data_IF_526519617787
#
_entry.id   IF_526519617787
#
_cell.length_a   1.000
_cell.length_b   1.000
_cell.length_c   1.000
_cell.angle_alpha   90.00
_cell.angle_beta   90.00
_cell.angle_gamma   90.00
#
_symmetry.space_group_name_H-M   'P 1'
#
loop_
_entity.id
_entity.type
_entity.pdbx_description
1 polymer ?
#
# COMPACT_ATOMS: atom_id res chain seq x y z
N UNK A 1 8.15 -63.89 14.66
CA UNK A 1 7.30 -64.14 12.86
C UNK A 1 6.27 -63.32 12.50
N UNK A 2 5.08 -62.77 13.17
CA UNK A 2 4.26 -62.28 12.03
C UNK A 2 3.53 -60.68 13.34
N UNK A 3 4.31 -61.32 14.26
CA UNK A 3 4.41 -59.93 15.30
C UNK A 3 5.44 -59.00 14.79
N UNK A 4 6.60 -59.61 14.56
CA UNK A 4 7.94 -59.00 14.39
C UNK A 4 7.66 -58.14 13.08
N UNK A 5 6.80 -58.68 12.23
CA UNK A 5 7.16 -58.30 10.69
C UNK A 5 5.83 -57.14 10.62
N UNK A 6 4.87 -56.93 11.69
CA UNK A 6 3.86 -56.28 12.23
C UNK A 6 4.59 -54.80 12.61
N UNK A 7 5.22 -55.00 13.29
CA UNK A 7 5.94 -53.71 14.14
C UNK A 7 6.85 -53.22 13.05
N UNK A 8 7.97 -54.10 12.28
CA UNK A 8 8.70 -53.29 11.54
C UNK A 8 7.83 -52.46 10.40
N UNK A 9 6.85 -52.96 10.00
CA UNK A 9 5.98 -52.12 8.92
C UNK A 9 5.06 -50.96 9.76
N UNK A 10 4.89 -51.50 11.03
CA UNK A 10 4.72 -49.63 11.79
C UNK A 10 5.73 -48.89 11.95
N UNK A 11 6.56 -49.44 12.53
CA UNK A 11 7.92 -48.16 11.89
C UNK A 11 8.31 -47.69 10.80
N UNK A 12 8.16 -48.47 9.62
CA UNK A 12 8.78 -47.58 8.42
C UNK A 12 7.64 -46.89 8.17
N UNK A 13 5.88 -46.98 8.11
CA UNK A 13 5.12 -45.81 8.09
C UNK A 13 5.30 -44.81 8.89
N UNK A 14 5.98 -44.91 10.65
CA UNK A 14 5.85 -44.09 11.13
C UNK A 14 7.32 -43.21 10.94
N UNK A 15 8.02 -43.93 9.81
CA UNK A 15 9.13 -42.99 9.84
C UNK A 15 9.52 -42.19 8.40
N UNK A 16 7.97 -43.04 8.34
CA UNK A 16 8.02 -41.91 6.25
C UNK A 16 7.03 -40.89 6.59
N UNK A 17 5.78 -41.25 7.63
CA UNK A 17 5.04 -40.20 7.85
C UNK A 17 5.74 -38.78 8.52
N UNK A 18 6.88 -39.17 9.41
CA UNK A 18 7.90 -38.05 9.97
C UNK A 18 8.17 -37.87 8.90
N UNK A 19 9.21 -38.21 7.77
CA UNK A 19 9.92 -37.42 6.93
C UNK A 19 9.17 -36.80 5.86
N UNK A 20 7.42 -36.97 5.69
CA UNK A 20 6.74 -36.46 4.79
C UNK A 20 6.07 -34.71 5.87
N UNK A 21 5.73 -35.48 7.20
CA UNK A 21 6.03 -34.02 7.89
C UNK A 21 6.99 -32.91 7.96
N UNK A 22 8.36 -33.51 7.85
CA UNK A 22 9.28 -32.39 8.17
C UNK A 22 9.76 -31.67 6.58
N UNK A 23 9.32 -32.83 5.79
CA UNK A 23 9.54 -32.09 4.17
C UNK A 23 8.64 -30.98 4.38
N UNK A 24 7.65 -31.16 4.86
CA UNK A 24 5.85 -30.08 4.44
C UNK A 24 6.66 -28.79 5.26
N UNK A 25 6.82 -29.60 6.61
CA UNK A 25 7.76 -28.15 7.70
C UNK A 25 8.46 -27.68 6.82
N UNK A 26 9.36 -27.32 6.42
CA UNK A 26 11.06 -27.09 5.38
C UNK A 26 10.23 -26.42 4.32
N UNK A 27 9.25 -26.95 3.61
CA UNK A 27 8.67 -26.21 2.41
C UNK A 27 8.11 -24.96 2.91
N UNK A 28 6.91 -25.39 4.18
CA UNK A 28 6.28 -24.26 4.69
C UNK A 28 7.44 -23.04 5.28
N UNK A 29 8.53 -23.38 5.83
CA UNK A 29 9.60 -22.01 6.26
C UNK A 29 9.72 -21.54 4.99
N UNK A 30 10.18 -22.26 4.06
CA UNK A 30 11.17 -21.84 2.31
C UNK A 30 10.72 -20.96 1.95
N UNK A 31 8.52 -21.52 1.90
CA UNK A 31 7.94 -19.91 1.49
C UNK A 31 7.35 -19.23 2.16
N UNK A 32 7.87 -19.43 3.42
CA UNK A 32 7.22 -18.09 4.35
C UNK A 32 8.82 -17.06 4.44
N UNK A 33 9.94 -17.72 4.03
CA UNK A 33 11.25 -17.40 3.85
C UNK A 33 11.51 -16.36 2.40
N UNK A 34 10.71 -16.83 1.30
CA UNK A 34 10.35 -16.28 0.28
C UNK A 34 9.63 -14.91 0.14
N UNK A 35 8.02 -15.20 0.72
CA UNK A 35 7.07 -14.44 0.63
C UNK A 35 7.68 -13.06 1.79
N UNK A 36 8.54 -13.49 2.88
CA UNK A 36 8.73 -12.46 3.82
C UNK A 36 9.54 -11.61 2.73
N UNK A 37 10.73 -11.89 2.85
CA UNK A 37 11.62 -11.37 1.77
C UNK A 37 11.37 -10.51 0.43
N UNK A 38 10.48 -11.39 -0.33
CA UNK A 38 9.63 -10.51 -1.24
C UNK A 38 8.36 -9.18 -0.64
N UNK A 39 7.76 -9.44 0.12
CA UNK A 39 6.49 -8.75 0.50
C UNK A 39 6.54 -8.40 1.88
N UNK A 40 7.42 -8.78 2.59
CA UNK A 40 7.80 -8.07 3.60
C UNK A 40 6.45 -8.97 5.22
N UNK A 41 6.38 -10.17 4.76
CA UNK A 41 5.40 -11.05 5.42
C UNK A 41 6.24 -11.46 7.10
N UNK A 42 5.88 -11.00 7.96
CA UNK A 42 6.46 -11.54 9.28
C UNK A 42 6.44 -12.90 9.59
N UNK A 43 7.28 -13.13 10.05
CA UNK A 43 9.02 -12.39 10.76
C UNK A 43 9.89 -12.23 9.77
N UNK A 44 10.00 -12.49 8.68
CA UNK A 44 10.79 -11.79 7.64
C UNK A 44 11.19 -10.57 7.14
N UNK A 45 9.98 -10.00 7.21
CA UNK A 45 10.27 -8.30 6.73
C UNK A 45 11.67 -7.61 6.54
N UNK A 46 11.89 -7.43 7.90
CA UNK A 46 13.68 -6.91 7.83
C UNK A 46 14.09 -7.36 6.89
N UNK A 47 14.13 -8.84 6.02
CA UNK A 47 14.65 -9.00 4.85
C UNK A 47 14.76 -8.55 3.45
N UNK A 48 13.43 -7.93 3.83
CA UNK A 48 12.57 -6.95 2.18
C UNK A 48 13.26 -5.57 2.36
N UNK A 49 13.25 -5.08 3.64
CA UNK A 49 13.80 -3.79 4.15
C UNK A 49 15.48 -3.85 4.00
N UNK A 50 16.07 -4.41 4.61
CA UNK A 50 17.26 -4.79 3.98
C UNK A 50 18.02 -4.83 2.51
N UNK A 51 17.32 -5.40 1.82
CA UNK A 51 17.10 -5.66 0.27
C UNK A 51 16.83 -4.04 -0.03
N UNK A 52 15.38 -3.52 0.13
CA UNK A 52 14.99 -2.22 -0.71
C UNK A 52 16.18 -1.34 -0.21
N UNK A 53 16.73 -1.06 0.86
CA UNK A 53 18.10 -0.04 1.41
C UNK A 53 19.10 -0.34 0.19
N UNK A 54 19.22 -1.44 -0.18
CA UNK A 54 20.61 -1.52 -1.04
C UNK A 54 20.16 -0.75 -2.74
N UNK A 55 19.14 -0.43 -2.90
CA UNK A 55 18.64 -0.13 -4.21
C UNK A 55 19.07 1.33 -4.50
N UNK A 56 19.59 1.80 -5.35
CA UNK A 56 19.85 2.69 -5.79
C UNK A 56 18.97 4.21 -5.48
N UNK A 57 17.42 3.85 -5.99
CA UNK A 57 16.81 4.61 -5.61
C UNK A 57 16.23 5.34 -4.08
N UNK A 58 16.86 4.62 -3.09
CA UNK A 58 16.98 4.51 -1.74
C UNK A 58 18.60 4.50 -1.06
N UNK A 59 19.19 5.47 -1.71
CA UNK A 59 20.60 5.78 -1.45
C UNK A 59 20.48 7.28 -0.20
N UNK A 60 21.29 7.64 0.08
CA UNK A 60 21.23 8.58 1.78
C UNK A 60 20.76 9.76 0.85
N UNK A 61 21.73 9.97 -0.80
CA UNK A 61 21.52 11.37 -1.30
C UNK A 61 20.10 11.48 -1.54
N UNK A 62 19.33 10.55 -1.22
CA UNK A 62 17.78 10.89 -1.72
C UNK A 62 17.18 10.81 -0.64
N UNK A 63 17.28 10.42 0.67
CA UNK A 63 17.07 10.58 2.09
C UNK A 63 15.90 12.07 2.33
N UNK A 64 14.76 12.12 2.45
CA UNK A 64 14.26 13.03 3.07
C UNK A 64 15.09 14.20 4.09
N UNK A 65 16.01 13.51 5.16
CA UNK A 65 17.42 14.06 6.27
C UNK A 65 17.76 15.55 5.38
N UNK A 66 18.19 15.04 4.07
CA UNK A 66 19.07 15.87 3.38
C UNK A 66 18.11 16.80 2.56
N UNK A 67 16.54 16.89 2.57
CA UNK A 67 16.16 17.86 1.94
C UNK A 67 16.09 19.03 2.71
N UNK A 68 16.45 20.11 1.99
CA UNK A 68 16.61 21.57 2.34
C UNK A 68 15.01 22.28 2.28
N UNK A 69 14.75 22.73 3.39
CA UNK A 69 13.41 23.50 2.92
C UNK A 69 13.76 24.65 2.02
N UNK A 70 12.79 25.02 1.35
CA UNK A 70 12.17 26.42 0.08
C UNK A 70 11.91 27.51 1.01
N UNK A 71 12.92 28.35 0.80
CA UNK A 71 12.82 29.60 1.18
C UNK A 71 11.07 30.70 0.77
N UNK A 72 10.39 31.03 1.57
CA UNK A 72 9.32 31.75 0.81
C UNK A 72 8.22 30.79 0.11
N UNK A 73 8.02 29.13 0.75
CA UNK A 73 7.45 28.41 -0.22
C UNK A 73 5.95 28.97 0.50
N UNK A 74 4.85 29.15 -1.06
CA UNK A 74 3.71 29.66 -0.66
C UNK A 74 2.63 28.42 0.05
N UNK A 75 3.14 27.15 0.34
CA UNK A 75 2.76 26.28 1.28
C UNK A 75 3.22 25.95 2.59
N UNK A 76 4.00 26.93 3.17
CA UNK A 76 4.80 27.24 4.20
C UNK A 76 3.65 27.12 5.61
N UNK A 77 3.36 26.67 6.20
CA UNK A 77 2.26 26.16 7.59
C UNK A 77 1.12 25.44 7.09
N UNK A 78 1.06 24.81 5.96
CA UNK A 78 -0.26 24.13 5.26
C UNK A 78 -0.37 23.37 6.02
N UNK A 79 -1.40 22.08 6.15
CA UNK A 79 -1.37 21.08 6.64
C UNK A 79 -2.36 20.35 5.18
N UNK A 80 -1.78 19.23 4.78
CA UNK A 80 -2.25 18.77 3.71
C UNK A 80 -2.96 16.99 3.84
N UNK A 81 -4.03 16.80 3.67
CA UNK A 81 -4.59 15.61 3.85
C UNK A 81 -3.79 14.40 2.45
N UNK A 82 -3.35 13.13 2.64
CA UNK A 82 -2.68 12.13 1.78
C UNK A 82 -3.55 11.07 1.63
N UNK A 83 -4.73 10.58 1.21
CA UNK A 83 -5.07 9.23 1.12
C UNK A 83 -4.67 8.48 -0.65
N UNK A 84 -3.74 7.44 -0.19
CA UNK A 84 -3.54 6.63 -1.30
C UNK A 84 -3.41 5.18 -0.99
N UNK A 85 -2.08 4.31 -1.97
CA UNK A 85 -2.18 3.08 -1.48
C UNK A 85 -0.77 3.03 -1.50
N UNK A 86 0.09 2.46 -1.95
CA UNK A 86 1.54 1.63 -2.24
C UNK A 86 2.29 2.42 -2.44
N UNK A 87 2.04 3.84 -3.30
CA UNK A 87 2.60 4.83 -4.07
C UNK A 87 3.00 5.79 -2.75
N UNK A 88 1.51 6.45 -2.15
CA UNK A 88 1.25 7.52 -1.21
C UNK A 88 2.53 6.72 0.14
N UNK A 89 2.28 5.50 0.16
CA UNK A 89 2.92 4.67 1.38
C UNK A 89 4.38 4.84 1.61
N UNK A 90 4.98 4.90 0.62
CA UNK A 90 6.18 4.61 0.35
C UNK A 90 6.96 3.17 0.31
N UNK A 91 5.97 2.43 -0.16
CA UNK A 91 5.90 0.72 0.35
C UNK A 91 7.58 0.37 -0.31
N UNK A 92 7.88 0.76 -1.49
CA UNK A 92 8.78 0.16 -2.23
C UNK A 92 10.63 1.44 -1.40
N UNK A 93 10.31 2.17 -0.79
CA UNK A 93 11.31 3.54 -0.08
C UNK A 93 11.30 3.22 1.40
N UNK A 94 10.81 2.40 1.88
CA UNK A 94 11.27 2.22 3.59
C UNK A 94 9.85 2.95 3.90
N UNK A 95 8.89 3.27 3.33
CA UNK A 95 7.83 3.83 3.76
C UNK A 95 8.18 5.43 4.15
N UNK A 96 9.10 6.08 3.16
CA UNK A 96 9.27 6.72 3.12
C UNK A 96 8.98 7.50 1.30
N UNK A 97 7.94 8.51 1.25
CA UNK A 97 7.31 8.79 -0.45
C UNK A 97 7.17 10.48 -0.41
N UNK A 98 7.29 10.82 -1.43
CA UNK A 98 7.01 12.18 -2.01
C UNK A 98 6.18 13.21 -0.86
N UNK A 99 5.34 12.47 0.16
CA UNK A 99 4.20 13.19 1.29
C UNK A 99 5.58 13.85 2.04
N UNK A 100 6.38 12.93 2.65
CA UNK A 100 7.63 13.49 3.86
C UNK A 100 8.72 14.15 2.60
N UNK A 101 8.79 14.70 1.80
CA UNK A 101 9.53 15.24 1.15
C UNK A 101 9.01 16.44 0.92
N UNK A 102 7.18 16.29 0.55
CA UNK A 102 6.74 18.04 0.04
C UNK A 102 6.57 18.75 1.37
N UNK A 103 6.57 17.45 2.56
CA UNK A 103 6.11 18.64 3.90
C UNK A 103 7.92 19.17 4.33
N UNK A 104 8.53 18.28 4.04
CA UNK A 104 10.21 19.24 4.59
C UNK A 104 10.63 19.83 3.74
N UNK A 105 10.54 20.04 2.61
CA UNK A 105 10.73 20.58 1.20
C UNK A 105 9.70 22.07 1.54
N UNK A 106 8.76 22.12 2.42
CA UNK A 106 7.33 22.99 1.68
C UNK A 106 7.34 23.36 3.10
N UNK A 107 7.75 23.27 4.46
CA UNK A 107 7.51 23.58 5.83
C UNK A 107 6.30 22.92 5.83
N UNK A 108 5.69 22.14 5.45
CA UNK A 108 3.92 21.54 5.83
C UNK A 108 3.88 20.69 6.56
N UNK A 109 2.80 20.40 7.37
CA UNK A 109 2.39 19.30 7.88
C UNK A 109 1.07 18.20 6.84
N UNK A 110 1.36 17.22 7.31
CA UNK A 110 0.37 16.06 6.83
C UNK A 110 -0.50 15.33 8.22
N UNK A 111 -1.55 14.72 7.49
CA UNK A 111 -1.98 13.51 7.62
C UNK A 111 -2.24 12.51 6.74
N UNK A 112 -1.44 11.07 7.06
CA UNK A 112 -1.05 10.38 5.82
C UNK A 112 -1.82 8.93 6.20
N UNK A 113 -3.11 8.54 5.18
CA UNK A 113 -3.77 7.92 5.44
C UNK A 113 -3.45 6.79 4.13
N UNK A 114 -2.22 6.01 3.97
CA UNK A 114 -1.72 5.22 2.94
C UNK A 114 -1.67 3.98 3.05
N UNK A 115 -2.39 3.11 2.17
CA UNK A 115 -2.41 1.33 2.97
C UNK A 115 -1.82 0.86 1.21
N UNK A 116 -0.51 -0.19 1.29
CA UNK A 116 -0.44 -0.95 0.28
C UNK A 116 -1.60 -1.96 -0.25
N UNK A 117 -2.01 -1.99 -1.56
CA UNK A 117 -2.87 -2.76 -2.24
C UNK A 117 -4.08 -2.41 -2.42
N UNK A 118 -4.95 -1.25 -2.06
CA UNK A 118 -5.97 -0.90 -1.56
C UNK A 118 -6.78 -0.66 -2.62
N UNK A 119 -8.12 -0.42 -2.96
CA UNK A 119 -8.40 0.24 -4.49
C UNK A 119 -9.51 2.03 -3.99
N UNK A 120 -9.72 2.49 -4.93
CA UNK A 120 -10.75 3.64 -4.56
C UNK A 120 -12.01 2.64 -4.67
N UNK A 121 -12.23 2.11 -5.26
CA UNK A 121 -13.35 1.03 -5.23
C UNK A 121 -13.57 0.48 -3.84
N UNK A 122 -15.06 0.67 -3.26
CA UNK A 122 -15.27 0.44 -1.83
C UNK A 122 -16.06 -1.35 -2.31
N UNK A 123 -14.88 -2.12 -1.97
CA UNK A 123 -14.20 -3.75 -1.89
C UNK A 123 -13.94 -4.01 -0.40
N UNK A 124 -13.82 -3.26 0.44
CA UNK A 124 -13.55 -3.99 1.48
C UNK A 124 -12.59 -3.05 2.57
N UNK A 125 -11.16 -2.74 2.25
CA UNK A 125 -10.14 -2.50 3.09
C UNK A 125 -9.95 -0.92 2.01
N UNK A 126 -11.34 -0.56 1.74
CA UNK A 126 -10.82 0.28 0.36
C UNK A 126 -10.57 2.16 0.80
N UNK A 127 -10.17 2.84 -0.33
CA UNK A 127 -9.87 3.84 -0.15
C UNK A 127 -11.36 4.82 0.42
N UNK A 128 -12.36 4.38 0.09
CA UNK A 128 -13.73 5.16 0.41
C UNK A 128 -14.01 5.03 2.39
N UNK A 129 -13.38 3.29 2.57
CA UNK A 129 -13.57 2.96 4.16
C UNK A 129 -12.59 4.29 4.85
N UNK A 130 -11.15 3.93 4.33
CA UNK A 130 -10.25 4.26 4.93
C UNK A 130 -10.74 5.90 5.18
N UNK A 131 -10.65 6.98 4.32
CA UNK A 131 -10.79 7.89 4.51
C UNK A 131 -11.80 8.28 5.65
N UNK A 132 -12.87 7.75 5.94
CA UNK A 132 -14.02 7.75 6.98
C UNK A 132 -13.11 7.61 8.51
N UNK A 133 -11.63 7.04 8.33
CA UNK A 133 -10.88 6.72 9.68
C UNK A 133 -10.04 8.22 9.99
N UNK A 134 -10.37 9.46 8.92
CA UNK A 134 -9.18 10.80 9.23
C UNK A 134 -10.25 11.37 10.54
N UNK A 135 -9.74 12.19 11.11
CA UNK A 135 -10.45 12.79 11.51
C UNK A 135 -11.35 13.73 11.39
N UNK A 136 -12.58 14.02 11.50
CA UNK A 136 -13.56 15.06 10.74
C UNK A 136 -13.18 16.48 11.50
N UNK A 137 -12.82 16.57 12.33
CA UNK A 137 -12.23 17.55 13.42
C UNK A 137 -11.17 18.68 12.56
N UNK A 138 -10.64 17.92 12.08
CA UNK A 138 -9.43 18.16 11.56
C UNK A 138 -9.58 19.51 10.41
N UNK A 139 -8.27 20.45 10.03
CA UNK A 139 -8.34 21.53 9.17
C UNK A 139 -6.93 21.14 8.16
N UNK A 140 -7.78 21.20 6.73
CA UNK A 140 -6.79 20.77 5.72
C UNK A 140 -6.80 21.97 4.73
N UNK A 141 -5.74 22.34 4.29
CA UNK A 141 -6.00 23.31 3.48
C UNK A 141 -6.31 22.52 1.80
N UNK A 142 -5.22 21.18 2.08
CA UNK A 142 -5.93 20.75 0.87
C UNK A 142 -5.89 18.82 1.28
N UNK A 143 -6.72 18.50 0.11
CA UNK A 143 -6.38 17.16 0.08
C UNK A 143 -6.20 16.19 -1.00
N UNK A 144 -4.64 15.15 -1.14
CA UNK A 144 -4.75 14.69 -2.15
C UNK A 144 -4.94 13.10 -2.05
N UNK A 145 -5.31 12.92 -3.26
CA UNK A 145 -5.96 11.24 -3.09
C UNK A 145 -5.38 10.66 -4.41
N UNK A 146 -4.65 9.33 -4.64
CA UNK A 146 -3.86 8.90 -5.51
C UNK A 146 -4.93 8.01 -6.25
N UNK A 147 -4.65 8.42 -7.39
CA UNK A 147 -5.30 7.25 -8.80
C UNK A 147 -5.01 6.59 -8.27
N UNK A 148 -5.45 5.34 -7.92
CA UNK A 148 -5.66 4.00 -7.73
C UNK A 148 -5.16 3.09 -9.07
N UNK A 149 -3.56 2.56 -8.88
CA UNK A 149 -3.14 1.53 -9.77
C UNK A 149 -3.75 0.13 -9.48
N UNK A 150 -3.92 0.01 -8.27
CA UNK A 150 -4.70 -1.33 -8.06
C UNK A 150 -6.13 -1.23 -8.46
N UNK A 151 -6.64 -0.19 -8.82
CA UNK A 151 -8.47 -0.77 -9.58
C UNK A 151 -8.13 -1.00 -10.92
N UNK A 152 -6.96 -0.51 -11.81
CA UNK A 152 -6.52 -1.07 -12.95
C UNK A 152 -6.17 -2.27 -13.07
N UNK A 153 -5.70 -3.30 -12.21
CA UNK A 153 -4.74 -3.65 -12.17
C UNK A 153 -5.73 -5.26 -11.58
N UNK A 154 -6.67 -5.06 -11.12
CA UNK A 154 -7.99 -5.54 -10.56
C UNK A 154 -8.92 -5.50 -11.30
N UNK A 155 -8.88 -4.78 -12.16
CA UNK A 155 -9.69 -4.68 -13.37
C UNK A 155 -11.46 -4.13 -12.72
N UNK A 156 -11.49 -3.41 -11.60
CA UNK A 156 -12.11 -2.37 -11.35
C UNK A 156 -13.42 -2.00 -12.26
N UNK A 157 -14.74 -2.46 -12.07
CA UNK A 157 -15.41 -1.63 -12.89
C UNK A 157 -15.50 -0.17 -12.82
N UNK A 158 -14.79 0.87 -14.31
CA UNK A 158 -14.81 2.33 -14.50
C UNK A 158 -15.79 3.08 -13.70
N UNK A 159 -16.97 2.66 -14.37
CA UNK A 159 -18.44 3.82 -14.46
C UNK A 159 -18.51 4.33 -15.24
N UNK A 160 -19.38 5.51 -14.96
CA UNK A 160 -19.50 6.95 -15.57
C UNK A 160 -19.15 8.04 -14.71
N UNK A 161 -18.98 9.23 -15.10
CA UNK A 161 -18.51 10.08 -14.59
C UNK A 161 -19.29 10.57 -13.70
N UNK A 162 -20.77 10.37 -13.99
CA UNK A 162 -21.77 11.32 -12.86
C UNK A 162 -22.01 9.39 -11.58
N UNK A 163 -21.51 8.51 -12.10
CA UNK A 163 -21.95 7.70 -11.10
C UNK A 163 -21.86 7.98 -9.40
N UNK A 164 -22.47 7.14 -8.93
CA UNK A 164 -23.08 7.59 -6.97
C UNK A 164 -22.61 6.32 -6.24
N UNK A 165 -22.71 5.24 -7.06
CA UNK A 165 -22.33 4.14 -6.65
C UNK A 165 -20.62 3.95 -6.68
N UNK A 166 -20.27 4.05 -5.09
CA UNK A 166 -18.84 3.80 -4.66
C UNK A 166 -17.82 2.39 -5.22
N UNK A 167 -18.92 1.60 -5.50
CA UNK A 167 -18.33 0.41 -6.51
C UNK A 167 -17.73 0.31 -7.52
N UNK A 168 -17.99 1.68 -8.21
CA UNK A 168 -17.52 1.81 -9.67
C UNK A 168 -16.16 2.68 -9.19
N UNK A 169 -15.16 2.88 -9.97
CA UNK A 169 -14.29 3.70 -9.98
C UNK A 169 -14.60 4.94 -10.01
N UNK A 170 -15.37 5.73 -10.94
CA UNK A 170 -15.60 6.85 -10.96
C UNK A 170 -16.56 7.36 -9.65
N UNK A 171 -17.91 6.28 -9.23
CA UNK A 171 -18.38 6.66 -8.36
C UNK A 171 -17.43 7.09 -7.06
N UNK A 172 -16.89 6.07 -6.73
CA UNK A 172 -15.51 5.93 -5.39
C UNK A 172 -14.83 7.30 -5.52
N UNK A 173 -14.14 7.69 -7.20
CA UNK A 173 -13.66 9.04 -7.08
C UNK A 173 -15.13 10.47 -6.94
N UNK A 174 -16.22 10.08 -6.87
CA UNK A 174 -17.22 11.27 -6.63
C UNK A 174 -17.30 11.04 -5.07
N UNK A 175 -17.50 10.15 -4.66
CA UNK A 175 -17.59 10.09 -3.03
C UNK A 175 -16.81 10.38 -2.04
N UNK A 176 -15.45 10.79 -2.82
CA UNK A 176 -14.46 11.28 -2.33
C UNK A 176 -14.16 12.16 -2.25
N UNK A 177 -14.54 12.74 -3.09
CA UNK A 177 -14.33 14.10 -3.68
C UNK A 177 -15.70 14.91 -2.53
N UNK A 178 -16.59 14.63 -2.69
CA UNK A 178 -17.57 15.02 -2.01
C UNK A 178 -17.66 15.18 -0.49
N UNK A 179 -17.10 13.77 0.28
CA UNK A 179 -16.72 13.62 1.24
C UNK A 179 -16.09 14.38 2.09
N UNK A 180 -14.90 14.66 1.52
CA UNK A 180 -13.53 15.76 1.71
C UNK A 180 -14.18 16.76 1.42
N UNK A 181 -14.62 17.65 0.87
CA UNK A 181 -15.98 19.17 0.54
C UNK A 181 -16.70 19.06 1.59
N UNK A 182 -17.26 18.02 1.75
CA UNK A 182 -18.60 18.82 2.86
C UNK A 182 -17.62 18.50 4.36
N UNK A 183 -16.36 17.43 4.88
CA UNK A 183 -16.39 16.93 5.84
C UNK A 183 -15.31 18.46 6.78
N UNK A 184 -14.73 18.16 5.64
CA UNK A 184 -13.07 19.36 5.70
C UNK A 184 -13.15 20.96 5.42
N UNK A 185 -14.02 20.84 3.80
CA UNK A 185 -14.43 22.39 2.96
C UNK A 185 -12.74 22.81 2.24
N UNK A 186 -11.95 21.63 2.02
CA UNK A 186 -10.92 22.26 1.31
C UNK A 186 -11.13 21.21 0.26
N UNK A 187 -10.17 21.95 -1.09
CA UNK A 187 -9.74 21.98 -2.47
C UNK A 187 -9.27 20.37 -2.39
N UNK A 188 -9.47 19.37 -3.65
CA UNK A 188 -9.28 18.01 -3.78
C UNK A 188 -8.43 17.73 -4.94
N UNK A 189 -7.57 17.42 -4.76
CA UNK A 189 -6.49 17.03 -6.16
C UNK A 189 -6.19 15.75 -6.27
N UNK A 190 -6.63 15.06 -7.68
CA UNK A 190 -6.38 13.47 -7.39
C UNK A 190 -4.80 13.66 -8.41
N UNK A 191 -3.75 12.84 -7.88
CA UNK A 191 -2.63 12.36 -8.51
C UNK A 191 -2.66 11.21 -9.01
N UNK A 192 -1.72 11.17 -10.18
CA UNK A 192 -1.89 9.96 -11.14
C UNK A 192 -0.16 9.49 -11.00
N UNK A 193 0.07 7.96 -11.34
CA UNK A 193 1.15 7.70 -11.60
C UNK A 193 2.02 7.97 -12.66
N UNK A 194 3.61 7.91 -12.41
CA UNK A 194 4.15 8.16 -13.65
C UNK A 194 3.40 7.45 -14.34
N UNK A 195 4.25 7.40 -15.82
CA UNK A 195 3.71 6.43 -17.26
C UNK A 195 3.77 5.09 -16.71
N UNK A 196 2.28 4.68 -16.41
CA UNK A 196 1.66 3.18 -16.13
C UNK A 196 1.69 2.14 -17.40
N UNK A 197 2.31 1.50 -17.33
CA UNK A 197 1.76 0.24 -18.73
C UNK A 197 0.91 -0.58 -18.62
N UNK A 198 -0.31 0.25 -18.22
CA UNK A 198 -1.87 -0.16 -18.69
C UNK A 198 -2.95 0.17 -19.34
N UNK A 199 -3.63 -0.26 -20.27
CA UNK A 199 -4.37 0.40 -20.84
C UNK A 199 -5.69 0.73 -20.20
N UNK A 200 -5.98 -0.10 -18.85
CA UNK A 200 -7.17 0.15 -18.02
C UNK A 200 -6.86 1.45 -17.31
N UNK A 201 -5.52 1.48 -16.99
CA UNK A 201 -5.51 3.12 -16.08
C UNK A 201 -5.48 3.87 -16.94
N UNK A 202 -4.73 3.86 -18.02
CA UNK A 202 -5.01 5.03 -18.91
C UNK A 202 -6.46 5.55 -19.39
N UNK A 203 -7.63 4.74 -19.02
CA UNK A 203 -8.66 5.29 -19.40
C UNK A 203 -9.52 5.56 -18.26
N UNK A 204 -8.66 5.76 -16.95
CA UNK A 204 -8.69 6.47 -15.67
C UNK A 204 -8.52 7.83 -15.61
N UNK A 205 -7.78 8.10 -16.19
CA UNK A 205 -6.61 9.66 -16.58
C UNK A 205 -7.83 10.54 -17.43
#
# INVERSE_FOLDING_TARGET
MAREIAIDKKKKIIIGVSCAIAALLIAVLIALLICGSLWGIPPFGALRDARLKKLEGNADRYSVDNVQPLDNSLLEGKRICYLGSSVSYGASSLQTSFVEYIAKRNKTTFVKEAVSGTTLVDDGNSYVKRLKNIDKNEKFDLFVCQLSTNDASKKKTLGNVDDQDAKTVCGAINFIIDYARQTWNCPVVFYTNAYYESKQYAKMV
#
